data_IF_428328347538
#
_entry.id   IF_428328347538
#
_cell.length_a   1.000
_cell.length_b   1.000
_cell.length_c   1.000
_cell.angle_alpha   90.00
_cell.angle_beta   90.00
_cell.angle_gamma   90.00
#
_symmetry.space_group_name_H-M   'P 1'
#
loop_
_entity.id
_entity.type
_entity.pdbx_description
1 polymer ?
#
# COMPACT_ATOMS: atom_id res chain seq x y z
N UNK A 1 30.91 5.15 -41.77
CA UNK A 1 29.69 5.48 -40.20
C UNK A 1 29.60 4.50 -39.39
N UNK A 2 29.24 4.66 -38.12
CA UNK A 2 29.66 3.79 -36.87
C UNK A 2 27.87 2.99 -37.39
N UNK A 3 28.09 1.64 -36.88
CA UNK A 3 26.52 1.10 -36.82
C UNK A 3 25.77 1.50 -36.16
N UNK A 4 24.61 0.52 -36.23
CA UNK A 4 23.24 1.26 -35.29
C UNK A 4 23.36 0.50 -34.08
N UNK A 5 23.71 1.04 -32.46
CA UNK A 5 23.75 0.36 -31.47
C UNK A 5 23.05 -0.72 -30.86
N UNK A 6 23.37 -1.48 -30.08
CA UNK A 6 22.15 -2.63 -30.00
C UNK A 6 23.26 -2.61 -28.39
N UNK A 7 21.68 -3.01 -27.59
CA UNK A 7 22.09 -3.11 -25.95
C UNK A 7 21.68 -4.54 -25.58
N UNK A 8 22.71 -5.08 -24.49
CA UNK A 8 23.31 -6.37 -23.87
C UNK A 8 22.60 -6.50 -22.78
N UNK A 9 22.68 -7.21 -22.01
CA UNK A 9 22.41 -7.91 -20.66
C UNK A 9 20.59 -6.89 -19.98
N UNK A 10 19.38 -7.13 -20.97
CA UNK A 10 17.95 -7.01 -21.03
C UNK A 10 17.78 -7.49 -21.98
N UNK A 11 16.64 -8.77 -22.39
CA UNK A 11 15.69 -8.90 -22.88
C UNK A 11 14.67 -8.67 -23.12
N UNK A 12 13.97 -8.01 -24.04
CA UNK A 12 12.17 -7.39 -23.87
C UNK A 12 11.54 -8.35 -23.30
N UNK A 13 10.62 -7.76 -21.98
CA UNK A 13 10.18 -9.13 -21.45
C UNK A 13 10.34 -9.34 -20.12
N UNK A 14 11.85 -9.19 -20.23
CA UNK A 14 12.94 -9.76 -18.74
C UNK A 14 12.09 -8.79 -17.76
N UNK A 15 12.38 -9.66 -16.58
CA UNK A 15 11.67 -8.46 -15.35
C UNK A 15 12.39 -8.65 -14.39
N UNK A 16 12.83 -7.12 -14.01
CA UNK A 16 13.86 -6.31 -12.83
C UNK A 16 13.16 -6.83 -11.79
N UNK A 17 13.88 -7.38 -10.20
CA UNK A 17 13.13 -7.04 -9.15
C UNK A 17 13.88 -5.40 -8.81
N UNK A 18 13.07 -4.71 -7.80
CA UNK A 18 13.71 -4.01 -6.56
C UNK A 18 14.63 -4.45 -6.24
N UNK A 19 15.95 -3.33 -6.11
CA UNK A 19 17.30 -3.90 -5.50
C UNK A 19 17.66 -4.49 -6.58
N UNK A 20 17.58 -5.26 -7.44
CA UNK A 20 18.45 -5.97 -8.29
C UNK A 20 19.41 -5.35 -9.00
N UNK A 21 20.67 -5.46 -8.57
CA UNK A 21 21.82 -5.15 -9.59
C UNK A 21 21.73 -5.26 -11.03
N UNK A 22 21.69 -4.03 -11.96
CA UNK A 22 21.49 -4.74 -13.46
C UNK A 22 22.75 -4.05 -14.22
N UNK A 23 23.33 -4.76 -15.21
CA UNK A 23 24.11 -4.19 -15.77
C UNK A 23 23.90 -4.38 -17.37
N UNK A 24 23.91 -3.31 -18.43
CA UNK A 24 23.47 -3.04 -19.70
C UNK A 24 24.77 -2.78 -20.19
N UNK A 25 25.10 -3.65 -21.15
CA UNK A 25 25.92 -3.05 -22.26
C UNK A 25 25.18 -2.58 -23.81
N UNK A 26 25.91 -0.81 -24.02
CA UNK A 26 25.38 -0.10 -25.40
C UNK A 26 26.63 -0.74 -26.12
N UNK A 27 26.71 -1.19 -27.28
CA UNK A 27 27.45 -1.27 -28.35
C UNK A 27 27.39 -1.05 -30.02
N UNK A 28 28.69 -0.36 -30.34
CA UNK A 28 28.69 0.03 -31.87
C UNK A 28 29.55 -0.59 -32.26
N UNK A 29 29.41 -0.80 -33.77
CA UNK A 29 30.41 -1.47 -34.39
C UNK A 29 31.13 -0.59 -35.49
N UNK A 30 32.14 -0.68 -35.82
CA UNK A 30 32.81 0.72 -36.80
C UNK A 30 32.93 1.96 -36.64
N UNK A 31 32.88 2.56 -37.52
CA UNK A 31 33.32 4.22 -37.37
C UNK A 31 34.67 4.41 -37.43
N UNK A 32 34.54 5.52 -38.61
CA UNK A 32 36.19 6.01 -38.31
C UNK A 32 36.20 7.90 -38.53
N UNK A 33 36.01 8.22 -37.33
CA UNK A 33 36.53 7.94 -35.72
C UNK A 33 35.33 6.99 -35.19
N UNK A 34 35.75 6.06 -34.23
CA UNK A 34 34.68 5.36 -33.58
C UNK A 34 33.96 6.31 -33.38
N UNK A 35 32.16 5.42 -32.50
CA UNK A 35 31.42 6.02 -32.14
C UNK A 35 31.54 6.79 -30.76
N UNK A 36 30.84 7.80 -30.42
CA UNK A 36 30.54 8.25 -28.96
C UNK A 36 28.85 7.70 -28.13
N UNK A 37 29.31 7.13 -27.43
CA UNK A 37 27.94 6.41 -26.47
C UNK A 37 27.36 7.19 -25.41
N UNK A 38 26.26 7.51 -25.77
CA UNK A 38 25.25 7.98 -24.26
C UNK A 38 24.36 6.94 -24.12
N UNK A 39 24.56 7.39 -23.37
CA UNK A 39 22.80 6.54 -21.98
C UNK A 39 21.86 7.66 -21.80
N UNK A 40 20.89 7.40 -21.75
CA UNK A 40 19.91 8.11 -21.56
C UNK A 40 18.88 7.33 -21.08
N UNK A 41 18.34 8.00 -20.15
CA UNK A 41 17.21 7.42 -19.06
C UNK A 41 15.72 8.82 -19.10
N UNK A 42 14.71 8.45 -19.95
CA UNK A 42 13.41 9.11 -19.95
C UNK A 42 13.85 10.46 -20.35
N UNK A 43 15.27 10.58 -21.62
CA UNK A 43 15.54 11.66 -21.65
C UNK A 43 16.82 12.35 -21.50
N UNK A 44 16.80 12.08 -20.13
CA UNK A 44 18.01 12.25 -18.98
C UNK A 44 18.77 11.72 -19.67
N UNK A 45 20.46 12.50 -19.95
CA UNK A 45 21.65 11.88 -19.78
C UNK A 45 22.05 10.75 -18.72
N UNK A 46 22.04 9.60 -18.70
CA UNK A 46 22.24 9.11 -17.37
C UNK A 46 23.65 8.93 -17.26
N UNK A 47 24.49 8.75 -18.71
CA UNK A 47 25.91 7.98 -18.59
C UNK A 47 26.75 8.77 -19.78
N UNK A 48 27.98 8.80 -19.96
CA UNK A 48 28.64 9.28 -21.12
C UNK A 48 29.98 8.97 -20.67
N UNK A 49 30.23 7.54 -20.33
CA UNK A 49 31.72 6.76 -20.03
C UNK A 49 31.69 5.65 -21.20
N UNK A 50 32.37 5.95 -22.37
CA UNK A 50 32.50 4.74 -23.16
C UNK A 50 33.67 4.70 -23.43
N UNK A 51 34.44 3.39 -24.30
CA UNK A 51 35.32 2.69 -24.32
C UNK A 51 35.21 2.53 -25.92
N UNK A 52 36.69 3.13 -26.43
CA UNK A 52 36.87 2.25 -28.12
C UNK A 52 37.57 1.82 -28.09
N UNK A 53 37.18 1.02 -29.04
CA UNK A 53 38.30 -0.47 -29.63
C UNK A 53 38.52 -0.22 -31.12
N UNK A 54 39.25 -0.73 -31.97
CA UNK A 54 39.71 -1.02 -33.47
C UNK A 54 38.47 -1.70 -34.10
N UNK A 55 37.41 -2.12 -33.46
CA UNK A 55 36.12 -2.94 -33.53
C UNK A 55 34.73 -2.43 -33.30
N UNK A 56 35.10 -1.87 -32.19
CA UNK A 56 33.67 -1.55 -31.44
C UNK A 56 33.80 -0.13 -30.43
N UNK A 57 32.68 0.90 -30.37
CA UNK A 57 32.60 1.50 -29.11
C UNK A 57 31.61 1.10 -28.06
N UNK A 58 31.99 0.68 -26.88
CA UNK A 58 31.10 0.43 -26.12
C UNK A 58 30.85 1.26 -24.71
N UNK A 59 29.38 1.72 -23.90
CA UNK A 59 29.17 1.90 -22.83
C UNK A 59 28.36 1.10 -22.32
N UNK A 60 29.18 0.91 -20.59
CA UNK A 60 28.66 0.12 -19.72
C UNK A 60 27.70 1.12 -18.83
N UNK A 61 26.19 0.64 -18.54
CA UNK A 61 25.19 1.63 -17.67
C UNK A 61 25.03 0.39 -16.38
N UNK A 62 25.32 0.76 -15.22
CA UNK A 62 24.87 -0.25 -13.89
C UNK A 62 24.51 0.41 -13.18
N UNK A 63 23.30 -0.04 -12.53
CA UNK A 63 22.37 0.94 -11.62
C UNK A 63 21.76 -1.00 -10.81
N UNK A 64 21.30 0.18 -9.14
CA UNK A 64 20.04 -0.99 -8.70
C UNK A 64 18.90 -0.36 -8.74
N UNK A 65 18.09 -1.52 -9.47
CA UNK A 65 16.63 -1.21 -9.56
C UNK A 65 15.93 -0.49 -8.38
N UNK A 66 15.46 0.80 -9.14
CA UNK A 66 14.18 1.25 -8.22
C UNK A 66 12.95 1.14 -8.44
N UNK A 67 11.73 1.48 -7.53
CA UNK A 67 10.42 1.02 -8.24
C UNK A 67 10.13 2.66 -8.94
N UNK A 68 10.87 3.59 -9.00
CA UNK A 68 10.63 4.52 -10.15
C UNK A 68 11.05 4.04 -11.49
N UNK A 69 11.83 3.50 -11.53
CA UNK A 69 12.73 2.06 -12.76
C UNK A 69 11.06 1.90 -13.44
N UNK A 70 10.11 1.31 -13.41
CA UNK A 70 9.03 0.50 -13.91
C UNK A 70 9.00 1.69 -15.05
N UNK A 71 8.56 0.84 -16.18
CA UNK A 71 8.45 1.57 -17.45
C UNK A 71 9.41 2.92 -18.25
N UNK A 72 10.38 3.18 -17.25
CA UNK A 72 11.59 4.03 -17.48
C UNK A 72 11.82 3.21 -19.05
N UNK A 73 12.26 4.21 -20.32
CA UNK A 73 12.75 4.27 -21.06
C UNK A 73 14.39 4.58 -21.54
N UNK A 74 14.81 3.57 -21.58
CA UNK A 74 16.70 3.55 -21.77
C UNK A 74 16.75 3.49 -23.11
N UNK A 75 17.50 4.46 -23.63
CA UNK A 75 18.23 4.76 -25.21
C UNK A 75 19.86 4.85 -25.25
N UNK A 76 20.22 4.29 -25.98
CA UNK A 76 21.52 4.25 -26.14
C UNK A 76 21.92 4.76 -27.21
N UNK A 77 22.47 6.20 -27.43
CA UNK A 77 22.42 7.15 -28.44
C UNK A 77 24.30 7.00 -29.25
N UNK A 78 24.35 6.43 -30.00
CA UNK A 78 25.86 6.17 -31.14
C UNK A 78 25.95 7.71 -31.84
N UNK A 79 26.94 8.38 -32.26
CA UNK A 79 26.90 9.66 -32.81
C UNK A 79 28.58 9.66 -33.54
N UNK A 80 28.68 10.21 -34.31
CA UNK A 80 30.93 10.59 -34.85
C UNK A 80 30.17 11.44 -35.78
N UNK A 81 31.44 12.30 -36.04
CA UNK A 81 31.51 13.61 -36.90
C UNK A 81 31.34 13.22 -38.54
N UNK A 82 31.10 11.77 -38.62
CA UNK A 82 30.45 11.23 -40.07
C UNK A 82 29.24 10.81 -40.19
N UNK A 83 28.27 10.80 -39.04
CA UNK A 83 26.84 10.38 -38.62
C UNK A 83 26.35 11.18 -38.97
N UNK A 84 25.29 11.44 -40.39
CA UNK A 84 24.62 12.66 -40.42
C UNK A 84 23.06 12.02 -40.00
N UNK A 85 23.03 11.32 -39.12
CA UNK A 85 21.78 11.13 -37.99
C UNK A 85 22.38 10.77 -36.88
N UNK A 86 21.90 10.24 -35.91
CA UNK A 86 22.35 9.63 -34.50
C UNK A 86 21.24 8.44 -34.87
N UNK A 87 22.14 7.85 -34.38
CA UNK A 87 21.42 5.97 -34.33
C UNK A 87 21.50 5.99 -32.96
N UNK A 88 20.18 5.33 -32.94
CA UNK A 88 19.96 4.81 -31.36
C UNK A 88 19.30 3.55 -31.31
N UNK A 89 19.50 2.92 -29.72
CA UNK A 89 18.74 1.32 -29.65
C UNK A 89 18.04 1.64 -28.24
N UNK A 90 16.84 1.15 -28.04
CA UNK A 90 15.85 1.49 -27.10
C UNK A 90 15.08 0.41 -26.68
N UNK A 91 15.59 0.15 -25.05
CA UNK A 91 14.49 -0.26 -24.59
C UNK A 91 13.57 -0.15 -23.01
N UNK A 92 12.55 -0.48 -23.16
CA UNK A 92 11.81 -0.03 -21.75
C UNK A 92 11.72 -1.33 -20.55
N UNK A 93 12.56 -1.06 -19.51
CA UNK A 93 12.44 -1.95 -18.41
C UNK A 93 10.68 -2.08 -17.41
N UNK A 94 11.30 -3.06 -17.34
CA UNK A 94 9.43 -3.79 -16.40
C UNK A 94 10.12 -4.13 -14.63
N UNK A 95 9.99 -3.41 -13.99
CA UNK A 95 11.03 -3.34 -12.92
C UNK A 95 9.28 -4.28 -12.03
N UNK A 96 9.54 -5.25 -11.04
CA UNK A 96 8.32 -5.82 -9.80
C UNK A 96 8.81 -5.27 -8.57
N UNK A 97 7.99 -4.79 -8.16
CA UNK A 97 8.04 -4.47 -6.59
C UNK A 97 6.63 -4.98 -5.98
N UNK A 98 6.82 -4.82 -4.56
CA UNK A 98 5.63 -5.10 -3.87
C UNK A 98 5.08 -3.69 -3.12
N UNK A 99 4.05 -3.41 -2.86
CA UNK A 99 3.42 -2.16 -1.94
C UNK A 99 4.02 -2.45 -0.61
N UNK A 100 5.00 -1.35 -0.45
CA UNK A 100 5.21 -0.88 0.97
C UNK A 100 4.60 -0.93 1.95
N UNK A 101 3.26 -0.49 2.23
CA UNK A 101 1.95 -0.56 3.32
C UNK A 101 1.05 -0.48 2.42
N UNK A 102 0.12 -1.26 3.18
CA UNK A 102 -1.46 -0.60 3.20
C UNK A 102 -2.27 -0.33 3.97
N UNK A 103 -2.89 0.92 3.95
CA UNK A 103 -3.98 1.67 4.81
C UNK A 103 -5.21 1.12 4.67
N UNK A 104 -6.01 1.09 6.10
CA UNK A 104 -7.20 0.88 6.31
C UNK A 104 -7.48 2.48 6.68
N UNK A 105 -8.61 2.61 6.14
CA UNK A 105 -9.67 3.75 6.88
C UNK A 105 -11.44 3.41 7.35
N UNK A 106 -11.90 3.95 7.82
CA UNK A 106 -12.99 3.39 8.63
C UNK A 106 -13.61 4.31 9.61
N UNK A 107 -14.56 4.17 10.58
CA UNK A 107 -15.03 4.63 11.81
C UNK A 107 -14.16 3.92 13.08
N UNK A 108 -13.77 4.44 14.14
CA UNK A 108 -12.98 4.41 15.02
C UNK A 108 -13.95 3.59 16.26
N UNK A 109 -15.24 3.98 16.01
CA UNK A 109 -16.54 3.30 17.36
C UNK A 109 -17.56 3.27 16.35
N UNK A 110 -18.33 2.20 16.46
CA UNK A 110 -19.98 2.35 15.94
C UNK A 110 -20.89 1.40 16.86
N UNK A 111 -22.47 1.24 16.98
CA UNK A 111 -23.23 0.66 17.30
C UNK A 111 -23.05 -0.76 17.41
N UNK A 112 -23.77 -1.86 18.13
CA UNK A 112 -24.06 -3.29 17.65
C UNK A 112 -25.31 -3.07 16.75
N UNK A 113 -25.32 -3.55 15.51
CA UNK A 113 -26.04 -4.17 14.16
C UNK A 113 -25.76 -2.77 13.67
N UNK A 114 -24.77 -1.54 13.74
CA UNK A 114 -24.35 -1.25 12.68
C UNK A 114 -23.31 -1.61 11.45
N UNK A 115 -23.83 -0.94 10.25
CA UNK A 115 -23.20 -1.47 9.19
C UNK A 115 -21.89 -0.53 8.64
N UNK A 116 -20.80 -1.16 9.04
CA UNK A 116 -19.54 -0.48 9.11
C UNK A 116 -18.68 -0.23 7.60
N UNK A 117 -18.75 0.39 6.72
CA UNK A 117 -18.01 0.66 5.65
C UNK A 117 -16.20 0.98 5.78
N UNK A 118 -15.43 0.48 5.04
CA UNK A 118 -13.79 -0.23 5.43
C UNK A 118 -13.50 0.51 3.97
N UNK A 119 -12.63 0.86 3.95
CA UNK A 119 -11.61 1.16 3.09
C UNK A 119 -10.27 0.63 3.16
N UNK A 120 -9.79 -0.05 1.86
CA UNK A 120 -7.85 -0.66 2.10
C UNK A 120 -8.16 -0.34 0.83
N UNK A 121 -6.57 0.39 0.98
CA UNK A 121 -5.82 0.88 0.11
C UNK A 121 -4.03 0.85 -0.36
N UNK A 122 -3.67 0.23 -1.34
CA UNK A 122 -2.44 -0.48 -1.06
C UNK A 122 -1.22 1.21 -1.46
N UNK A 123 0.17 1.27 -1.30
CA UNK A 123 1.05 1.93 -1.81
C UNK A 123 1.00 1.21 -3.24
N UNK A 124 1.70 1.75 -4.24
CA UNK A 124 2.27 1.41 -5.47
C UNK A 124 2.71 -0.12 -5.56
N UNK A 125 2.34 -0.85 -6.37
CA UNK A 125 2.76 -1.73 -6.57
C UNK A 125 2.84 -2.60 -8.23
N UNK A 126 3.81 -3.21 -8.83
CA UNK A 126 4.17 -4.04 -10.17
C UNK A 126 4.37 -4.89 -10.04
N UNK A 127 3.12 -6.54 -10.44
CA UNK A 127 1.48 -5.70 -10.87
C UNK A 127 1.10 -5.27 -9.83
N UNK A 128 -0.33 -4.79 -9.84
CA UNK A 128 -0.60 -4.47 -9.53
C UNK A 128 -0.85 -5.25 -8.21
N UNK A 129 -1.29 -5.36 -6.81
CA UNK A 129 -1.14 -6.08 -5.82
C UNK A 129 -2.67 -6.42 -5.87
N UNK A 130 -2.98 -7.46 -5.13
CA UNK A 130 -4.68 -8.05 -4.74
C UNK A 130 -4.38 -7.73 -2.83
N UNK A 131 -5.74 -7.29 -2.60
CA UNK A 131 -6.10 -6.70 -1.60
C UNK A 131 -6.87 -8.32 -0.92
N UNK A 132 -6.61 -8.99 0.09
CA UNK A 132 -7.39 -9.76 1.16
C UNK A 132 -8.21 -9.14 2.38
N UNK A 133 -9.19 -9.41 2.32
CA UNK A 133 -9.42 -8.75 3.54
C UNK A 133 -9.77 -10.18 4.96
N UNK A 134 -9.24 -9.89 6.01
CA UNK A 134 -10.01 -10.67 7.20
C UNK A 134 -10.54 -9.72 7.93
N UNK A 135 -12.28 -10.04 8.94
CA UNK A 135 -12.62 -9.47 9.73
C UNK A 135 -12.93 -10.58 10.71
N UNK A 136 -12.85 -9.75 11.47
CA UNK A 136 -13.30 -11.21 13.22
C UNK A 136 -12.55 -12.33 13.00
N UNK A 137 -11.45 -12.81 11.79
CA UNK A 137 -10.90 -14.11 12.13
C UNK A 137 -11.47 -14.27 10.73
N UNK A 138 -12.68 -13.76 9.84
CA UNK A 138 -13.11 -14.48 8.81
C UNK A 138 -12.37 -14.06 7.46
N UNK A 139 -12.44 -14.87 6.47
CA UNK A 139 -11.82 -13.94 5.05
C UNK A 139 -13.40 -13.68 4.45
N UNK A 140 -12.79 -12.37 3.65
CA UNK A 140 -13.92 -11.54 3.31
C UNK A 140 -13.69 -12.10 1.71
N UNK A 141 -15.00 -12.60 1.09
CA UNK A 141 -14.71 -12.40 -0.19
C UNK A 141 -15.33 -11.68 -1.49
N UNK A 142 -16.83 -10.76 -0.98
CA UNK A 142 -17.53 -10.25 -1.63
C UNK A 142 -17.07 -8.82 -1.63
N UNK A 143 -15.63 -8.72 -1.73
CA UNK A 143 -15.07 -6.96 -1.68
C UNK A 143 -15.04 -6.51 -2.86
N UNK A 144 -15.05 -5.40 -2.95
CA UNK A 144 -15.01 -4.43 -4.39
C UNK A 144 -13.26 -4.05 -4.48
N UNK A 145 -12.64 -4.16 -5.52
CA UNK A 145 -11.71 -3.56 -5.95
C UNK A 145 -11.39 -2.97 -7.33
N UNK A 146 -10.64 -1.97 -7.21
CA UNK A 146 -10.25 -0.69 -8.33
C UNK A 146 -9.10 -0.55 -8.23
N UNK A 147 -8.31 -0.78 -9.35
CA UNK A 147 -6.52 -0.35 -9.80
C UNK A 147 -7.09 0.74 -10.52
N UNK A 148 -5.69 1.23 -10.38
CA UNK A 148 -5.43 2.96 -10.86
C UNK A 148 -3.91 3.40 -11.04
N UNK A 149 -3.49 3.55 -12.21
CA UNK A 149 -1.81 3.41 -12.19
C UNK A 149 -1.68 4.76 -11.28
N UNK A 150 0.03 4.59 -10.67
CA UNK A 150 0.33 5.93 -9.85
C UNK A 150 1.71 6.61 -10.68
N UNK A 151 1.62 7.82 -10.30
CA UNK A 151 2.65 8.76 -10.73
C UNK A 151 4.51 8.32 -10.71
N UNK A 152 4.12 7.57 -9.35
CA UNK A 152 5.63 6.97 -9.18
C UNK A 152 6.00 5.53 -9.93
N UNK A 153 4.88 4.86 -11.25
CA UNK A 153 5.27 3.45 -11.46
C UNK A 153 3.89 2.73 -10.47
N UNK A 154 3.57 1.94 -11.61
CA UNK A 154 2.76 1.06 -11.28
C UNK A 154 1.26 1.30 -10.85
N UNK A 155 0.90 0.22 -10.05
CA UNK A 155 -0.39 0.38 -9.77
C UNK A 155 -0.53 0.76 -8.36
N UNK A 156 -1.88 1.36 -7.98
CA UNK A 156 -2.80 1.65 -6.68
C UNK A 156 -4.14 0.70 -6.79
N UNK A 157 -4.25 0.01 -5.67
CA UNK A 157 -4.99 -1.36 -5.38
C UNK A 157 -5.72 -0.41 -4.46
N UNK A 158 -7.05 -0.18 -4.34
CA UNK A 158 -8.63 0.07 -3.30
C UNK A 158 -9.52 -0.97 -3.09
N UNK A 159 -9.81 -1.21 -2.15
CA UNK A 159 -10.68 -2.35 -2.01
C UNK A 159 -11.72 -1.78 -0.69
N UNK A 160 -13.18 -2.10 -1.10
CA UNK A 160 -14.08 -1.21 -0.16
C UNK A 160 -14.91 -2.62 0.24
N UNK A 161 -15.43 -2.55 1.76
CA UNK A 161 -16.17 -3.88 2.41
C UNK A 161 -17.26 -3.21 3.00
N UNK A 162 -18.31 -3.89 3.54
CA UNK A 162 -19.19 -3.84 4.38
C UNK A 162 -18.79 -4.49 5.27
N UNK A 163 -19.37 -4.18 7.15
CA UNK A 163 -19.10 -5.44 8.01
C UNK A 163 -20.01 -4.93 8.91
N UNK A 164 -20.99 -5.69 9.01
CA UNK A 164 -21.90 -5.92 10.13
C UNK A 164 -21.06 -5.46 11.82
N UNK A 165 -21.42 -4.75 12.55
CA UNK A 165 -20.93 -4.99 14.49
C UNK A 165 -21.49 -5.97 14.72
N UNK A 166 -21.16 -7.27 15.03
CA UNK A 166 -21.82 -8.47 15.79
C UNK A 166 -21.91 -7.91 17.47
N UNK A 167 -22.62 -8.33 17.82
CA UNK A 167 -23.29 -7.90 19.86
C UNK A 167 -22.06 -9.16 20.25
N UNK A 168 -21.60 -9.86 19.85
CA UNK A 168 -20.69 -10.97 20.48
C UNK A 168 -19.47 -10.69 20.91
N UNK A 169 -18.99 -9.24 20.34
CA UNK A 169 -17.78 -9.02 20.03
C UNK A 169 -17.46 -7.35 20.78
N UNK A 170 -16.76 -6.74 21.82
CA UNK A 170 -16.38 -5.69 22.35
C UNK A 170 -15.85 -5.27 21.06
N UNK A 171 -15.12 -5.19 19.78
CA UNK A 171 -14.04 -4.77 19.04
C UNK A 171 -14.58 -5.39 17.48
N UNK A 172 -14.80 -4.65 16.48
CA UNK A 172 -14.66 -5.44 14.87
C UNK A 172 -12.90 -4.74 14.51
N UNK A 173 -12.58 -6.31 14.83
CA UNK A 173 -10.90 -5.96 13.68
C UNK A 173 -10.93 -6.44 12.36
N UNK A 174 -10.56 -5.61 11.67
CA UNK A 174 -10.81 -5.63 10.01
C UNK A 174 -8.79 -5.67 9.95
N UNK A 175 -8.44 -6.89 9.11
CA UNK A 175 -6.57 -6.89 8.96
C UNK A 175 -7.14 -6.83 7.51
N UNK A 176 -6.73 -5.82 6.50
CA UNK A 176 -6.54 -5.90 5.00
C UNK A 176 -4.76 -6.26 4.44
N UNK A 177 -4.21 -7.50 3.88
CA UNK A 177 -3.54 -7.84 3.24
C UNK A 177 -3.05 -7.23 1.92
N UNK A 178 -2.02 -6.86 1.63
CA UNK A 178 -1.27 -6.22 0.50
C UNK A 178 -0.84 -7.11 -0.07
N UNK A 179 -1.31 -8.01 -1.35
CA UNK A 179 -0.22 -9.02 -1.89
C UNK A 179 0.22 -9.06 -3.27
N UNK A 180 1.42 -9.17 -3.50
CA UNK A 180 1.94 -9.01 -5.07
C UNK A 180 2.49 -10.47 -5.06
N UNK A 181 1.68 -10.92 -6.46
CA UNK A 181 1.14 -12.59 -6.49
C UNK A 181 2.82 -12.65 -7.46
N UNK A 182 3.77 -11.96 -7.42
CA UNK A 182 4.83 -12.54 -8.67
C UNK A 182 6.31 -12.17 -7.17
N UNK A 183 5.88 -11.28 -6.11
CA UNK A 183 6.85 -11.59 -5.25
C UNK A 183 6.36 -12.03 -3.62
N UNK A 184 7.38 -12.61 -3.04
CA UNK A 184 7.33 -13.10 -1.35
C UNK A 184 6.83 -12.23 -0.51
N UNK A 185 7.15 -11.05 -0.40
CA UNK A 185 6.75 -9.84 0.02
C UNK A 185 5.07 -9.48 0.00
N UNK A 186 4.45 -9.76 1.46
CA UNK A 186 3.28 -9.41 1.82
C UNK A 186 3.42 -8.48 2.87
N UNK A 187 2.44 -6.63 2.93
CA UNK A 187 1.93 -6.77 3.68
C UNK A 187 0.27 -6.36 4.52
N UNK A 188 0.53 -6.00 5.83
CA UNK A 188 -1.12 -6.01 6.26
C UNK A 188 -1.06 -4.44 7.40
N UNK A 189 -2.05 -4.61 7.29
CA UNK A 189 -2.78 -3.45 8.15
C UNK A 189 -3.86 -3.67 9.14
N UNK A 190 -4.19 -3.25 10.27
CA UNK A 190 -5.16 -3.77 10.84
C UNK A 190 -5.81 -2.44 11.45
N UNK A 191 -7.04 -2.30 10.97
CA UNK A 191 -8.56 -1.66 11.67
C UNK A 191 -9.22 -2.06 12.50
N UNK A 192 -8.95 -1.33 13.77
CA UNK A 192 -10.01 -1.59 15.35
C UNK A 192 -11.08 -0.96 15.05
N UNK A 193 -12.21 -1.04 15.21
CA UNK A 193 -13.65 -0.48 15.40
C UNK A 193 -13.99 -0.87 16.83
N UNK A 194 -14.33 0.13 17.86
CA UNK A 194 -14.74 -0.14 19.11
C UNK A 194 -16.30 -0.14 19.30
N UNK A 195 -16.94 -1.56 19.63
CA UNK A 195 -18.33 -1.70 19.54
C UNK A 195 -18.91 -1.13 20.71
N UNK A 196 -19.96 0.15 20.67
CA UNK A 196 -20.28 0.49 21.62
C UNK A 196 -21.65 0.15 21.93
N UNK A 197 -22.38 -0.04 23.29
CA UNK A 197 -22.95 -0.88 23.96
C UNK A 197 -23.60 -0.07 24.58
N UNK A 198 -25.12 -0.02 24.69
CA UNK A 198 -25.77 0.79 25.58
C UNK A 198 -26.17 -0.16 27.21
N UNK A 199 -25.91 0.53 27.88
CA UNK A 199 -25.84 0.50 29.56
C UNK A 199 -27.72 -0.51 29.73
N UNK A 200 -27.40 -1.11 30.54
CA UNK A 200 -28.78 -1.48 31.36
C UNK A 200 -29.63 -0.91 32.59
N UNK A 201 -30.41 -0.61 32.52
CA UNK A 201 -31.55 0.32 32.97
C UNK A 201 -30.65 0.28 34.72
N UNK A 202 -30.65 1.39 35.09
CA UNK A 202 -30.29 1.50 36.40
C UNK A 202 -31.33 1.22 37.94
N UNK A 203 -30.88 -0.10 38.55
CA UNK A 203 -31.47 -0.54 39.70
C UNK A 203 -31.01 -0.36 41.01
N UNK A 204 -31.89 0.82 41.91
CA UNK A 204 -31.76 0.87 43.14
C UNK A 204 -31.78 -0.17 43.89
N UNK A 205 -31.15 -0.15 45.05
CA UNK A 205 -30.68 -1.63 46.24
C UNK A 205 -30.69 -0.60 47.69
N UNK A 206 -31.06 -1.53 48.83
CA UNK A 206 -30.65 -1.43 49.64
C UNK A 206 -31.56 -0.48 50.07
N UNK A 207 -33.37 -0.14 49.59
CA UNK A 207 -34.69 0.42 50.32
C UNK A 207 -35.65 -0.93 50.35
N UNK A 208 -36.63 -1.05 50.68
CA UNK A 208 -37.63 -1.66 51.09
C UNK A 208 -39.15 -0.72 50.69
N UNK A 209 -39.74 -0.92 49.31
CA UNK A 209 -40.68 0.08 49.42
C UNK A 209 -41.91 0.19 50.67
N UNK A 210 -42.24 0.74 51.18
CA UNK A 210 -42.99 1.29 52.21
C UNK A 210 -42.64 1.26 53.34
N UNK A 211 -41.10 1.13 53.66
CA UNK A 211 -40.38 1.15 55.06
C UNK A 211 -40.45 2.62 55.23
N UNK A 212 -41.08 3.02 56.93
CA UNK A 212 -41.14 3.92 57.24
C UNK A 212 -39.66 4.13 57.83
N UNK A 213 -38.89 5.69 57.37
CA UNK A 213 -37.69 5.86 57.69
C UNK A 213 -37.92 6.82 58.77
N UNK A 214 -36.83 6.74 59.96
CA UNK A 214 -36.93 7.75 61.41
C UNK A 214 -36.25 8.92 61.18
N UNK A 215 -36.35 9.92 61.16
CA UNK A 215 -35.89 11.05 61.40
C UNK A 215 -34.46 11.13 62.14
N UNK A 216 -32.93 10.99 61.49
CA UNK A 216 -32.05 11.11 62.11
C UNK A 216 -31.70 9.85 61.46
N UNK A 217 -32.14 9.10 61.01
CA UNK A 217 -31.47 7.53 60.24
C UNK A 217 -30.63 8.07 58.75
N UNK A 218 -29.76 7.35 59.09
CA UNK A 218 -29.04 7.44 57.94
C UNK A 218 -29.32 6.04 56.68
N UNK A 219 -29.62 6.27 56.13
CA UNK A 219 -29.81 5.30 54.73
C UNK A 219 -29.13 5.04 53.62
N UNK A 220 -28.18 3.87 53.49
CA UNK A 220 -27.47 3.78 52.23
C UNK A 220 -27.93 2.68 51.32
N UNK A 221 -28.58 3.36 50.40
CA UNK A 221 -28.98 3.01 49.28
C UNK A 221 -27.78 2.99 47.71
N UNK A 222 -28.33 2.21 47.06
CA UNK A 222 -26.76 1.77 46.04
C UNK A 222 -28.07 2.10 44.65
N UNK A 223 -27.40 2.50 43.59
CA UNK A 223 -27.92 2.36 42.35
C UNK A 223 -26.34 1.69 41.69
N UNK A 224 -26.86 1.04 40.48
CA UNK A 224 -26.13 -0.03 39.97
C UNK A 224 -26.90 -0.43 38.38
N UNK A 225 -26.14 -0.54 37.29
CA UNK A 225 -26.37 -0.20 36.17
C UNK A 225 -25.22 -1.63 35.55
N UNK A 226 -25.41 -2.58 34.62
CA UNK A 226 -24.94 -3.23 34.46
C UNK A 226 -24.75 -3.18 32.52
N UNK A 227 -23.64 -3.98 32.30
CA UNK A 227 -23.61 -4.16 31.01
C UNK A 227 -22.35 -2.68 30.63
N UNK A 228 -22.83 -2.44 29.01
CA UNK A 228 -22.65 -0.81 28.20
C UNK A 228 -21.03 -1.01 27.57
N UNK A 229 -20.49 -0.11 27.03
CA UNK A 229 -19.72 0.37 26.39
C UNK A 229 -19.43 1.04 25.68
N UNK A 230 -19.05 2.24 26.36
CA UNK A 230 -18.16 2.57 27.68
C UNK A 230 -18.83 2.17 28.51
N UNK A 231 -18.85 1.90 29.84
CA UNK A 231 -19.43 1.92 31.09
C UNK A 231 -20.16 3.06 31.21
N UNK A 232 -21.41 2.87 32.00
CA UNK A 232 -22.75 3.49 32.42
C UNK A 232 -22.06 5.24 33.54
N UNK A 233 -22.52 6.19 33.38
CA UNK A 233 -21.96 6.86 34.86
C UNK A 233 -23.59 7.35 35.36
N UNK A 234 -23.07 6.93 36.30
CA UNK A 234 -24.30 7.16 37.54
C UNK A 234 -24.48 8.09 38.26
N UNK A 235 -26.06 8.51 37.77
CA UNK A 235 -25.86 10.67 38.95
C UNK A 235 -27.35 10.20 39.67
N UNK A 236 -27.10 10.49 40.79
CA UNK A 236 -28.50 10.87 41.55
C UNK A 236 -29.17 11.55 41.37
N UNK A 237 -30.66 11.56 41.45
CA UNK A 237 -31.61 13.07 41.54
C UNK A 237 -32.14 12.60 42.68
N UNK A 238 -32.79 14.16 43.81
CA UNK A 238 -33.65 13.92 44.37
C UNK A 238 -34.83 15.21 43.83
N UNK A 239 -35.69 14.55 43.75
CA UNK A 239 -37.03 15.68 43.08
C UNK A 239 -36.35 16.35 42.20
N UNK A 240 -36.34 15.70 40.63
CA UNK A 240 -35.79 16.31 39.78
C UNK A 240 -34.25 17.27 39.51
N UNK A 241 -33.76 17.13 40.96
CA UNK A 241 -32.32 17.80 40.96
C UNK A 241 -31.04 16.99 41.91
#
# INVERSE_FOLDING_TARGET
PPGVPYIEGYAPGEVIRRGQHVQLACRSRGGNPPAQLIWYKNGNQARMAYRTTDRFSENIYAFVAEASDNKARLRCEANNKMATKILKAEIILNVLFAPTQVIVSGPSEARVGDSVALQCQTTASNPAAEIKWVVNGKQVTNASSKVVPSPEGGWVTTSNITATVEASKRSLVAICHGVNMQLPENVQSTHTVNVLLPPGPPIISGYTEGSIITVGTRQKIMCTSSGGNPLATLVWYKNDK
#
